data_IF_332186184422
#
_entry.id   IF_332186184422
#
_cell.length_a   1.000
_cell.length_b   1.000
_cell.length_c   1.000
_cell.angle_alpha   90.00
_cell.angle_beta   90.00
_cell.angle_gamma   90.00
#
_symmetry.space_group_name_H-M   'P 1'
#
loop_
_entity.id
_entity.type
_entity.pdbx_description
1 polymer ?
#
# COMPACT_ATOMS: atom_id res chain seq x y z
N UNK A 1 -8.85 0.02 -8.38
CA UNK A 1 -7.88 -0.20 -8.91
C UNK A 1 -7.17 -1.37 -8.99
N UNK A 2 -6.62 -2.27 -9.53
CA UNK A 2 -5.47 -3.87 -10.06
C UNK A 2 -5.48 -3.75 -8.61
N UNK A 3 -4.95 -5.07 -8.51
CA UNK A 3 -4.10 -5.50 -7.26
C UNK A 3 -3.72 -6.57 -7.48
N UNK A 4 -2.49 -7.73 -6.88
CA UNK A 4 -1.99 -8.95 -6.66
C UNK A 4 -1.68 -8.49 -5.21
N UNK A 5 -2.19 -9.97 -4.64
CA UNK A 5 -2.01 -10.24 -3.04
C UNK A 5 -1.26 -11.52 -2.80
N UNK A 6 0.05 -11.71 -2.17
CA UNK A 6 0.65 -12.75 -1.49
C UNK A 6 -0.04 -12.93 0.38
N UNK A 7 -0.08 -14.16 0.45
CA UNK A 7 -0.71 -14.50 1.97
C UNK A 7 0.56 -15.37 2.67
N UNK A 8 0.85 -15.08 4.00
CA UNK A 8 1.59 -15.70 4.54
C UNK A 8 0.78 -16.19 6.18
N UNK A 9 1.61 -17.22 6.47
CA UNK A 9 1.48 -17.57 8.10
C UNK A 9 -0.11 -18.25 8.56
N UNK A 10 -0.60 -18.71 6.96
CA UNK A 10 -2.00 -19.25 7.20
C UNK A 10 -3.00 -18.33 6.69
N UNK A 11 -2.47 -16.37 6.16
CA UNK A 11 -3.76 -15.75 6.20
C UNK A 11 -4.65 -15.93 4.66
N UNK A 12 -4.38 -17.27 4.22
CA UNK A 12 -5.36 -17.22 3.11
C UNK A 12 -6.66 -17.97 3.71
N UNK A 13 -6.28 -18.85 4.53
CA UNK A 13 -7.26 -19.71 5.53
C UNK A 13 -7.87 -18.78 6.38
N UNK A 14 -7.60 -18.02 6.89
CA UNK A 14 -7.53 -17.25 7.99
C UNK A 14 -8.95 -15.91 6.85
N UNK A 15 -8.50 -15.43 6.08
CA UNK A 15 -9.75 -14.27 5.34
C UNK A 15 -10.03 -15.63 4.22
N UNK A 16 -10.25 -16.47 3.98
CA UNK A 16 -11.81 -17.58 3.71
C UNK A 16 -12.44 -17.77 4.51
N UNK A 17 -12.59 -17.84 6.14
CA UNK A 17 -13.18 -18.40 7.41
C UNK A 17 -13.52 -16.37 8.13
N UNK A 18 -12.32 -16.92 9.26
CA UNK A 18 -12.62 -15.66 10.21
C UNK A 18 -12.41 -14.49 9.55
N UNK A 19 -11.61 -14.01 9.02
CA UNK A 19 -11.20 -12.95 8.48
C UNK A 19 -12.07 -12.75 7.14
N UNK A 20 -12.80 -13.28 6.22
CA UNK A 20 -13.76 -13.04 5.49
C UNK A 20 -14.36 -11.99 5.16
N UNK A 21 -15.43 -11.50 6.04
CA UNK A 21 -15.71 -10.31 5.73
C UNK A 21 -15.16 -9.21 5.57
N UNK A 22 -13.96 -9.21 7.06
CA UNK A 22 -13.06 -8.23 6.90
C UNK A 22 -12.14 -8.08 5.59
N UNK A 23 -11.58 -9.05 4.58
CA UNK A 23 -11.52 -8.99 3.83
C UNK A 23 -11.96 -8.69 2.65
N UNK A 24 -12.87 -8.87 2.49
CA UNK A 24 -14.00 -8.51 1.58
C UNK A 24 -14.22 -6.89 1.41
N UNK A 25 -14.81 -6.40 2.67
CA UNK A 25 -14.27 -4.77 2.75
C UNK A 25 -13.39 -4.63 2.73
N UNK A 26 -12.37 -4.69 2.80
CA UNK A 26 -10.93 -4.30 2.48
C UNK A 26 -10.29 -4.24 1.29
N UNK A 27 -10.81 -5.29 0.23
CA UNK A 27 -10.79 -5.22 -1.28
C UNK A 27 -11.95 -3.99 -1.91
N UNK A 28 -13.17 -4.30 -1.59
CA UNK A 28 -14.04 -2.92 -1.95
C UNK A 28 -13.51 -2.07 -1.43
N UNK A 29 -12.59 -1.32 -0.45
CA UNK A 29 -11.94 0.05 -0.43
C UNK A 29 -10.66 -0.16 -1.13
N UNK A 30 -10.22 -1.15 -1.58
CA UNK A 30 -9.16 -0.64 -2.46
C UNK A 30 -9.63 -0.55 -4.18
N UNK A 31 -10.69 -1.54 -4.51
CA UNK A 31 -11.09 -1.70 -5.86
C UNK A 31 -11.64 -0.15 -5.71
N UNK A 32 -12.05 0.77 -4.87
CA UNK A 32 -12.26 2.01 -4.98
C UNK A 32 -11.48 2.91 -5.48
N UNK A 33 -9.98 2.88 -5.19
CA UNK A 33 -8.96 3.38 -5.23
C UNK A 33 -8.77 3.76 -6.72
N UNK A 34 -8.68 5.07 -7.06
CA UNK A 34 -8.10 5.57 -8.85
C UNK A 34 -6.57 5.48 -8.71
N UNK A 35 -5.86 5.09 -9.91
CA UNK A 35 -4.71 5.79 -9.84
C UNK A 35 -4.09 7.18 -9.53
N UNK A 36 -3.47 7.18 -8.59
CA UNK A 36 -3.13 8.35 -8.05
C UNK A 36 -1.72 8.83 -8.31
N UNK A 37 -1.23 9.77 -9.43
CA UNK A 37 -0.23 10.03 -9.97
C UNK A 37 0.28 11.85 -9.23
N UNK A 38 1.71 11.83 -8.92
CA UNK A 38 1.55 13.70 -8.77
C UNK A 38 2.90 13.60 -9.75
N UNK A 39 3.72 14.83 -9.84
CA UNK A 39 4.88 15.69 -10.48
C UNK A 39 5.66 15.29 -9.61
N UNK A 40 7.08 14.15 -9.90
CA UNK A 40 8.45 14.38 -8.90
C UNK A 40 9.35 15.04 -9.22
N UNK A 41 9.64 15.58 -7.59
CA UNK A 41 10.45 16.36 -7.26
C UNK A 41 11.81 16.43 -7.39
N UNK A 42 12.08 15.26 -7.86
CA UNK A 42 13.57 14.44 -7.69
C UNK A 42 14.82 15.23 -8.46
N UNK A 43 15.79 15.63 -8.38
CA UNK A 43 17.15 16.12 -9.26
C UNK A 43 17.15 15.49 -10.31
N UNK A 44 17.24 15.52 -11.51
CA UNK A 44 16.95 15.71 -12.68
C UNK A 44 15.70 14.47 -12.90
N UNK A 45 14.67 14.60 -12.31
CA UNK A 45 13.31 13.58 -12.75
C UNK A 45 12.21 15.05 -12.42
N UNK A 46 12.29 16.11 -12.32
CA UNK A 46 11.43 16.84 -12.09
C UNK A 46 10.04 16.93 -12.81
N UNK A 47 8.86 16.79 -12.38
CA UNK A 47 7.72 16.93 -13.27
C UNK A 47 7.41 15.43 -14.01
N UNK A 48 8.21 14.81 -13.51
CA UNK A 48 7.69 13.03 -14.20
C UNK A 48 6.88 12.27 -13.13
N UNK A 49 5.41 11.67 -14.06
CA UNK A 49 5.18 10.86 -13.21
C UNK A 49 5.46 10.29 -12.39
N UNK A 50 4.88 10.06 -11.42
CA UNK A 50 5.60 9.32 -10.19
C UNK A 50 4.17 8.95 -8.83
N UNK A 51 4.16 7.57 -8.73
CA UNK A 51 2.83 7.30 -7.36
C UNK A 51 2.97 8.47 -6.59
N UNK A 52 1.84 8.95 -6.45
CA UNK A 52 1.36 9.79 -4.74
C UNK A 52 0.72 8.55 -3.76
N UNK A 53 1.85 8.66 -2.69
CA UNK A 53 1.56 8.08 -1.86
C UNK A 53 0.41 9.02 -0.87
N UNK A 54 0.05 10.36 -0.93
CA UNK A 54 -0.18 10.97 0.04
C UNK A 54 -1.77 10.79 -0.64
N UNK A 55 -2.37 11.34 -1.45
CA UNK A 55 -3.43 10.79 -2.28
C UNK A 55 -3.95 9.54 -2.02
N UNK A 56 -3.02 8.84 -2.32
CA UNK A 56 -3.75 7.21 -2.47
C UNK A 56 -4.10 6.70 -0.98
N UNK A 57 -2.88 7.24 -0.19
CA UNK A 57 -3.49 7.24 1.80
C UNK A 57 -4.72 7.92 2.36
N UNK A 58 -5.13 8.91 1.65
CA UNK A 58 -6.26 9.72 1.78
C UNK A 58 -7.40 9.19 1.50
N UNK A 59 -7.10 8.51 0.04
CA UNK A 59 -8.72 7.89 -0.85
C UNK A 59 -8.91 6.38 0.05
N UNK A 60 -8.03 5.62 0.55
CA UNK A 60 -7.90 4.59 1.51
C UNK A 60 -8.45 4.60 3.00
N UNK A 61 -7.75 5.64 3.33
CA UNK A 61 -8.53 6.27 4.62
C UNK A 61 -9.98 6.37 4.81
N UNK A 62 -10.32 7.44 3.89
CA UNK A 62 -11.57 8.13 3.67
C UNK A 62 -12.67 6.58 3.66
N UNK A 63 -11.62 5.88 2.17
CA UNK A 63 -12.82 4.93 1.84
C UNK A 63 -13.07 3.96 3.31
N UNK A 64 -11.95 3.33 4.02
CA UNK A 64 -12.18 2.33 5.21
C UNK A 64 -12.62 3.01 6.05
N UNK A 65 -12.72 4.33 6.44
CA UNK A 65 -14.06 4.74 7.59
C UNK A 65 -15.14 4.42 7.30
N UNK A 66 -15.57 4.98 5.75
CA UNK A 66 -17.08 4.86 5.37
C UNK A 66 -17.57 3.07 5.60
N UNK A 67 -16.74 2.37 5.60
CA UNK A 67 -16.61 1.09 6.11
C UNK A 67 -16.64 0.83 7.67
N UNK A 68 -16.52 2.26 8.33
CA UNK A 68 -16.60 1.45 10.17
C UNK A 68 -14.79 1.20 10.53
N UNK A 69 -13.64 0.80 9.78
CA UNK A 69 -12.41 0.62 9.73
C UNK A 69 -12.05 2.45 10.34
N UNK A 70 -11.60 2.29 11.48
CA UNK A 70 -10.80 3.27 11.96
C UNK A 70 -9.44 3.25 12.38
N UNK A 71 -8.70 4.04 12.58
CA UNK A 71 -7.24 4.34 13.05
C UNK A 71 -7.24 3.53 14.70
N UNK A 72 -5.98 3.09 14.87
CA UNK A 72 -5.63 2.04 16.16
C UNK A 72 -4.83 2.64 16.62
N UNK A 73 -4.99 3.11 17.94
CA UNK A 73 -3.40 3.37 18.45
C UNK A 73 -2.69 2.46 19.36
N UNK A 74 -1.68 2.59 19.01
CA UNK A 74 -0.65 1.28 19.56
C UNK A 74 -0.35 2.33 20.76
N UNK A 75 -0.39 1.01 21.64
CA UNK A 75 -0.16 0.54 22.72
C UNK A 75 0.88 1.37 23.81
N UNK A 76 0.59 1.69 24.87
CA UNK A 76 2.14 2.50 25.17
C UNK A 76 3.16 1.95 25.57
N UNK A 77 2.85 0.36 25.81
CA UNK A 77 4.14 -0.34 25.70
C UNK A 77 4.79 -0.91 24.70
N UNK A 78 4.60 -0.53 23.53
CA UNK A 78 5.01 -0.38 22.04
C UNK A 78 5.16 0.81 22.02
N UNK A 79 5.30 2.19 22.16
CA UNK A 79 5.38 3.53 21.75
C UNK A 79 6.06 3.88 20.50
N UNK A 80 7.32 2.95 20.95
CA UNK A 80 8.42 3.07 20.75
C UNK A 80 8.43 2.69 18.88
N UNK A 81 7.93 2.16 18.35
CA UNK A 81 6.80 1.82 17.25
C UNK A 81 6.21 2.12 16.58
N UNK A 82 5.76 3.85 17.11
CA UNK A 82 4.85 4.63 16.64
C UNK A 82 3.49 5.00 17.26
N UNK A 83 2.65 5.61 16.92
CA UNK A 83 1.55 6.09 17.67
C UNK A 83 0.41 5.43 17.19
N UNK A 84 -0.11 4.97 15.76
CA UNK A 84 -1.11 4.17 15.16
C UNK A 84 -1.13 3.45 14.23
N UNK A 85 -1.93 2.33 13.77
CA UNK A 85 -2.14 1.62 12.65
C UNK A 85 -2.81 2.29 12.46
N UNK A 86 -2.60 2.44 10.36
CA UNK A 86 -3.91 2.80 9.58
C UNK A 86 -5.16 2.54 9.92
N UNK A 87 -5.57 1.67 9.84
CA UNK A 87 -7.11 1.17 9.88
C UNK A 87 -6.92 -0.04 10.54
N UNK A 88 -8.21 -0.01 11.49
CA UNK A 88 -8.34 -1.71 12.20
C UNK A 88 -10.02 -1.81 12.49
N UNK A 89 -10.60 -3.49 12.48
CA UNK A 89 -12.09 -3.56 13.20
C UNK A 89 -11.86 -4.95 13.10
N UNK A 90 -12.38 -5.32 13.84
CA UNK A 90 -12.70 -6.84 14.56
C UNK A 90 -11.29 -7.16 15.35
N UNK A 91 -11.06 -8.22 14.59
CA UNK A 91 -9.38 -8.48 14.71
C UNK A 91 -8.50 -8.32 13.31
N UNK A 92 -9.05 -7.19 12.99
CA UNK A 92 -7.70 -6.88 11.98
C UNK A 92 -7.32 -5.98 11.82
N UNK A 93 -5.58 -5.70 11.71
CA UNK A 93 -5.14 -4.71 11.36
C UNK A 93 -4.77 -4.22 9.61
N UNK A 94 -4.62 -3.06 9.41
CA UNK A 94 -4.60 -2.26 8.11
C UNK A 94 -3.45 -1.16 8.42
N UNK A 95 -2.21 -1.39 7.56
CA UNK A 95 -1.45 -0.48 7.16
C UNK A 95 -1.32 -0.02 5.44
N UNK A 96 -1.22 0.62 5.45
CA UNK A 96 -1.16 2.04 4.12
C UNK A 96 0.38 2.17 3.94
N UNK A 97 1.07 1.06 3.49
CA UNK A 97 2.88 1.39 3.84
C UNK A 97 3.20 1.63 2.40
N UNK A 98 3.17 2.93 1.88
CA UNK A 98 3.86 3.71 1.31
C UNK A 98 5.30 4.36 1.08
N UNK A 99 5.54 4.52 2.93
CA UNK A 99 7.40 5.47 3.47
C UNK A 99 8.33 4.10 2.93
N UNK A 100 9.31 5.16 3.18
CA UNK A 100 10.70 4.03 3.39
C UNK A 100 10.59 2.23 3.51
N UNK A 101 11.22 1.73 2.94
CA UNK A 101 11.10 0.18 2.84
C UNK A 101 11.52 -0.14 4.65
N UNK A 102 12.26 0.00 5.42
CA UNK A 102 12.43 -0.28 6.54
C UNK A 102 10.69 -0.13 7.77
N UNK A 103 9.92 0.50 6.67
CA UNK A 103 8.61 1.03 7.80
C UNK A 103 7.85 -0.21 7.57
N UNK A 104 8.63 -1.58 6.47
CA UNK A 104 7.65 -2.73 6.62
C UNK A 104 7.82 -3.61 8.24
N UNK A 105 9.20 -3.75 8.89
CA UNK A 105 9.31 -4.62 9.34
C UNK A 105 8.87 -3.80 10.88
N UNK A 106 8.97 -2.39 10.73
CA UNK A 106 8.34 -2.09 12.26
C UNK A 106 6.68 -2.19 12.33
N UNK A 107 6.06 -2.11 11.09
CA UNK A 107 4.60 -2.95 10.65
C UNK A 107 4.20 -3.90 11.19
N UNK A 108 5.44 -5.36 10.61
CA UNK A 108 5.25 -6.31 11.15
C UNK A 108 5.78 -6.67 12.69
N UNK A 109 6.86 -6.13 13.16
CA UNK A 109 7.48 -6.43 14.55
C UNK A 109 5.68 -5.55 15.44
N UNK A 110 5.69 -4.73 15.57
CA UNK A 110 4.15 -4.90 16.26
C UNK A 110 3.03 -5.26 16.26
N UNK A 111 2.59 -5.22 15.34
CA UNK A 111 1.44 -6.31 15.25
C UNK A 111 1.79 -7.93 15.48
N UNK A 112 3.05 -8.45 15.22
CA UNK A 112 3.42 -9.73 15.81
C UNK A 112 2.84 -9.78 17.53
N UNK A 113 3.38 -8.22 17.97
CA UNK A 113 3.86 -8.26 19.18
C UNK A 113 2.40 -8.19 20.31
N UNK A 114 1.45 -7.37 19.28
CA UNK A 114 -0.21 -7.49 20.27
C UNK A 114 -0.86 -8.64 19.61
N UNK A 115 -0.47 -9.79 18.65
CA UNK A 115 -0.68 -10.81 17.94
C UNK A 115 -0.71 -12.10 19.11
N UNK A 116 0.35 -11.91 19.61
CA UNK A 116 1.60 -13.07 20.35
C UNK A 116 1.12 -12.77 21.88
N UNK A 117 1.33 -11.59 22.39
CA UNK A 117 0.44 -11.38 23.34
C UNK A 117 -0.96 -11.25 23.57
N UNK A 118 -1.78 -11.57 22.66
CA UNK A 118 -2.95 -11.28 22.71
C UNK A 118 -3.76 -10.22 23.25
N UNK A 119 -2.44 -9.16 23.58
CA UNK A 119 -2.95 -8.04 23.99
C UNK A 119 -4.51 -7.17 23.58
N UNK A 120 -5.62 -6.77 24.09
CA UNK A 120 -6.47 -6.03 23.52
C UNK A 120 -6.21 -4.28 23.13
N UNK A 121 -6.68 -4.49 22.05
CA UNK A 121 -6.31 -2.86 21.37
C UNK A 121 -7.62 -2.45 21.54
N UNK A 122 -7.91 -0.91 22.09
CA UNK A 122 -8.96 -0.34 22.07
C UNK A 122 -9.85 -0.15 21.21
N UNK A 123 -11.13 -1.03 21.43
CA UNK A 123 -12.33 -0.69 20.45
C UNK A 123 -11.96 -2.14 19.42
N UNK A 124 -11.11 -3.42 19.45
CA UNK A 124 -10.96 -4.00 18.98
C UNK A 124 -10.85 -6.04 19.49
N UNK A 125 -11.14 -6.65 18.99
CA UNK A 125 -11.19 -8.28 19.04
C UNK A 125 -9.24 -8.24 18.97
N UNK A 126 -8.97 -9.25 20.24
CA UNK A 126 -8.08 -9.72 19.89
C UNK A 126 -7.57 -10.65 18.74
N UNK A 127 -6.19 -9.15 18.29
CA UNK A 127 -5.40 -9.61 16.64
C UNK A 127 -5.37 -11.02 16.17
N UNK A 128 -5.59 -11.14 15.10
CA UNK A 128 -5.74 -12.25 14.35
C UNK A 128 -5.75 -12.24 13.41
N UNK A 129 -4.98 -11.14 12.64
CA UNK A 129 -4.59 -11.00 10.73
C UNK A 129 -3.79 -9.88 10.81
N UNK A 130 -3.10 -9.53 9.98
CA UNK A 130 -2.26 -7.88 9.40
C UNK A 130 -2.87 -8.33 7.88
N UNK A 131 -3.36 -6.44 7.32
CA UNK A 131 -3.51 -6.39 5.64
C UNK A 131 -2.34 -5.66 5.95
N UNK A 132 -1.24 -5.57 4.76
CA UNK A 132 -0.58 -4.79 4.63
C UNK A 132 -0.72 -4.17 3.21
N UNK A 133 -1.04 -3.08 2.73
CA UNK A 133 -1.27 -2.35 1.16
C UNK A 133 -0.10 -1.75 1.26
N UNK A 134 0.77 -1.69 -0.29
CA UNK A 134 2.00 -1.58 -0.66
C UNK A 134 1.56 -1.21 -2.62
N UNK A 135 2.77 -0.44 -2.92
CA UNK A 135 2.69 -0.10 -4.28
C UNK A 135 3.48 -1.39 -4.81
N UNK A 136 3.07 -1.84 -6.51
CA UNK A 136 3.81 -2.31 -6.72
C UNK A 136 5.29 -1.64 -7.76
N UNK A 137 6.22 -2.05 -7.63
CA UNK A 137 7.50 -1.58 -8.32
C UNK A 137 7.41 -1.42 -9.87
N UNK A 138 5.85 -2.17 -10.63
CA UNK A 138 5.57 -1.15 -11.48
C UNK A 138 5.27 0.20 -11.55
N UNK A 139 5.15 0.80 -10.52
CA UNK A 139 5.07 2.18 -10.44
C UNK A 139 6.54 2.90 -10.11
N UNK A 140 6.91 4.15 -11.21
CA UNK A 140 7.70 5.51 -10.42
C UNK A 140 7.51 5.47 -9.79
N UNK A 141 8.88 5.86 -8.64
CA UNK A 141 8.13 6.45 -7.21
C UNK A 141 9.29 7.13 -6.67
N UNK A 142 9.01 7.95 -5.75
CA UNK A 142 10.01 8.48 -4.59
C UNK A 142 11.35 7.02 -4.66
N UNK A 143 12.49 7.61 -4.11
CA UNK A 143 13.77 7.09 -4.04
C UNK A 143 12.88 5.69 -2.56
N UNK A 144 13.60 4.55 -2.63
CA UNK A 144 13.60 3.82 -1.29
C UNK A 144 12.07 3.68 -0.73
N UNK A 145 11.34 4.04 -1.42
CA UNK A 145 9.62 3.64 -1.20
C UNK A 145 9.38 1.93 -1.19
N UNK A 146 8.41 1.53 -0.15
CA UNK A 146 8.50 0.26 -0.07
C UNK A 146 7.61 -0.03 -1.36
N UNK A 147 8.23 -1.26 -1.84
CA UNK A 147 6.97 -1.99 -3.02
C UNK A 147 6.65 -3.15 -2.95
N UNK A 148 5.75 -3.82 -3.25
CA UNK A 148 5.49 -5.51 -3.22
C UNK A 148 6.25 -5.98 -3.68
N UNK A 149 7.15 -6.24 -4.38
CA UNK A 149 8.45 -7.09 -4.78
C UNK A 149 9.44 -7.34 -3.98
N UNK A 150 9.23 -6.07 -3.48
CA UNK A 150 10.53 -6.26 -2.40
C UNK A 150 9.72 -6.53 -0.93
N UNK A 151 8.75 -6.07 -0.47
CA UNK A 151 8.13 -6.74 0.78
C UNK A 151 7.83 -7.95 0.57
N UNK A 152 7.31 -8.64 -0.57
CA UNK A 152 7.29 -10.28 -0.50
C UNK A 152 8.23 -10.83 -0.52
N UNK A 153 9.62 -10.49 -1.16
CA UNK A 153 11.06 -11.21 -1.39
C UNK A 153 11.49 -11.05 0.39
N UNK A 154 11.18 -9.82 1.64
CA UNK A 154 11.23 -9.97 2.31
C UNK A 154 10.45 -11.15 3.31
N UNK A 155 9.10 -10.65 3.50
CA UNK A 155 8.70 -11.77 3.68
C UNK A 155 8.76 -13.46 4.03
N UNK A 156 8.58 -13.11 3.03
CA UNK A 156 9.31 -15.04 2.24
C UNK A 156 10.23 -15.22 3.00
N UNK A 157 11.47 -14.54 2.93
CA UNK A 157 12.57 -15.04 3.79
C UNK A 157 12.58 -14.84 5.30
N UNK A 158 11.67 -14.79 5.58
CA UNK A 158 11.67 -14.31 7.20
C UNK A 158 10.80 -15.56 7.63
N UNK A 159 9.36 -15.64 6.87
CA UNK A 159 8.86 -16.41 7.68
C UNK A 159 8.89 -17.82 7.24
N UNK A 160 9.73 -17.86 5.93
CA UNK A 160 10.44 -19.70 6.09
C UNK A 160 11.24 -20.26 7.10
N UNK A 161 12.06 -18.66 8.09
CA UNK A 161 12.62 -18.85 9.43
C UNK A 161 12.19 -19.13 10.61
N UNK A 162 10.65 -19.35 10.42
CA UNK A 162 9.74 -19.09 11.65
C UNK A 162 9.83 -17.93 12.59
N UNK A 163 10.53 -17.23 12.20
CA UNK A 163 10.13 -15.98 13.20
C UNK A 163 8.77 -14.89 13.70
N UNK A 164 8.23 -14.82 13.10
CA UNK A 164 6.73 -14.16 12.94
C UNK A 164 5.53 -15.62 13.23
N UNK A 165 4.38 -15.35 13.82
CA UNK A 165 3.62 -16.19 13.39
C UNK A 165 1.83 -15.67 13.23
N UNK A 166 1.99 -14.39 13.06
CA UNK A 166 0.82 -13.14 12.64
C UNK A 166 0.55 -13.91 10.84
N UNK A 167 -0.77 -13.99 10.65
CA UNK A 167 -1.48 -14.31 9.41
C UNK A 167 -1.15 -12.99 8.67
N UNK A 168 -0.32 -13.03 7.88
CA UNK A 168 -0.31 -11.72 6.81
C UNK A 168 -0.64 -11.94 5.55
N UNK A 169 -1.72 -10.96 4.92
CA UNK A 169 -2.27 -10.72 3.61
C UNK A 169 -1.12 -9.27 2.85
N UNK A 170 -0.27 -9.26 1.82
CA UNK A 170 0.43 -8.13 1.21
C UNK A 170 -0.11 -8.42 0.11
N UNK A 171 -0.35 -6.45 0.35
CA UNK A 171 -1.25 -6.19 -1.48
C UNK A 171 -0.78 -5.51 -1.73
N UNK A 172 -0.41 -5.74 -2.84
CA UNK A 172 0.44 -4.41 -4.16
C UNK A 172 -0.25 -4.35 -5.30
N UNK A 173 -0.66 -2.79 -4.94
CA UNK A 173 -1.45 -1.81 -6.02
C UNK A 173 -0.72 -2.31 -7.15
N UNK A 174 -1.22 -2.34 -7.94
CA UNK A 174 -0.59 -2.45 -9.79
C UNK A 174 -1.29 -2.15 -10.67
N UNK A 175 -0.52 -1.90 -11.85
CA UNK A 175 -0.96 -1.39 -13.52
C UNK A 175 -0.60 -2.82 -13.74
N UNK A 176 -1.98 -3.57 -14.86
CA UNK A 176 -1.94 -4.69 -15.05
C UNK A 176 -0.58 -4.86 -15.98
N UNK A 177 0.10 -6.26 -16.36
CA UNK A 177 1.28 -5.53 -17.43
C UNK A 177 0.46 -6.05 -18.79
N UNK A 178 1.37 -4.98 -19.57
CA UNK A 178 0.79 -4.89 -21.32
C UNK A 178 0.33 -3.42 -21.11
N UNK A 179 -0.21 -2.86 -20.26
CA UNK A 179 -1.32 -2.33 -20.34
C UNK A 179 -0.12 -0.69 -21.26
N UNK A 180 -0.71 -0.51 -22.20
CA UNK A 180 -0.17 0.62 -23.21
C UNK A 180 -0.90 2.09 -22.99
N UNK A 181 -1.87 2.55 -21.93
CA UNK A 181 -2.34 3.43 -21.57
C UNK A 181 -3.28 3.57 -20.28
N UNK A 182 -3.37 4.73 -19.25
CA UNK A 182 -3.82 4.40 -18.50
C UNK A 182 -4.82 6.10 -18.26
N UNK A 183 -5.65 5.84 -17.49
CA UNK A 183 -6.50 7.15 -16.91
C UNK A 183 -5.88 7.26 -15.36
N UNK A 184 -5.58 8.64 -15.22
CA UNK A 184 -4.89 8.90 -13.52
C UNK A 184 -5.42 9.92 -12.94
N UNK A 185 -5.81 10.32 -11.79
CA UNK A 185 -5.50 11.38 -10.89
C UNK A 185 -4.56 11.60 -10.73
N UNK A 186 -4.26 13.08 -11.46
CA UNK A 186 -3.19 14.02 -11.43
C UNK A 186 -3.48 14.79 -10.24
N UNK A 187 -2.54 14.90 -9.47
CA UNK A 187 -3.12 15.88 -8.31
C UNK A 187 -1.11 16.89 -7.88
N UNK A 188 -1.42 18.18 -7.48
CA UNK A 188 -0.63 19.48 -7.67
C UNK A 188 -0.76 19.41 -5.89
N UNK A 189 0.62 19.77 -5.30
CA UNK A 189 0.38 20.36 -4.50
C UNK A 189 1.08 21.52 -4.50
N UNK A 190 0.91 22.89 -2.94
CA UNK A 190 1.44 24.13 -2.95
C UNK A 190 2.87 23.62 -2.51
N UNK A 191 3.28 22.85 -1.57
CA UNK A 191 4.54 22.25 -1.33
C UNK A 191 4.79 20.88 -1.64
N UNK A 192 5.60 20.55 -1.54
CA UNK A 192 6.84 19.29 -1.91
C UNK A 192 6.42 18.27 -0.57
N UNK A 193 6.11 18.79 0.24
CA UNK A 193 5.54 17.67 1.68
C UNK A 193 3.90 18.04 2.12
N UNK A 194 3.49 19.05 1.11
CA UNK A 194 2.12 19.58 1.68
C UNK A 194 1.51 18.47 1.11
N UNK A 195 0.28 17.71 1.79
CA UNK A 195 -0.60 16.90 2.20
C UNK A 195 -2.25 17.42 1.18
N UNK A 196 -2.33 18.45 1.66
CA UNK A 196 -3.39 19.56 1.09
C UNK A 196 -3.31 19.15 -0.03
N UNK A 197 -4.40 18.66 -1.11
CA UNK A 197 -4.29 18.41 -2.87
C UNK A 197 -4.50 20.12 -3.26
N UNK A 198 -3.66 20.86 -4.07
CA UNK A 198 -4.24 22.04 -4.60
C UNK A 198 -5.25 21.92 -5.85
N UNK A 199 -4.50 20.84 -6.50
CA UNK A 199 -5.51 21.01 -8.11
C UNK A 199 -5.14 19.04 -8.32
N UNK A 200 -6.65 18.70 -8.69
CA UNK A 200 -6.87 17.12 -9.53
C UNK A 200 -7.37 17.41 -10.52
N UNK A 201 -6.77 16.65 -11.22
CA UNK A 201 -7.22 16.85 -12.68
C UNK A 201 -6.66 15.28 -13.48
N UNK A 202 -8.09 14.79 -14.14
CA UNK A 202 -8.27 13.76 -14.84
C UNK A 202 -7.56 13.37 -16.02
N UNK A 203 -6.17 12.70 -15.96
CA UNK A 203 -5.01 12.43 -16.87
C UNK A 203 -5.00 11.31 -18.06
N UNK A 204 -4.47 11.10 -19.23
CA UNK A 204 -4.36 9.93 -19.44
C UNK A 204 -3.16 9.87 -20.00
N UNK A 205 -2.43 9.09 -20.06
CA UNK A 205 -0.93 8.43 -19.93
C UNK A 205 -0.77 7.53 -21.01
N UNK A 206 0.20 7.46 -21.66
CA UNK A 206 0.49 6.40 -22.54
C UNK A 206 1.94 5.59 -21.50
N UNK A 207 1.85 4.02 -21.51
CA UNK A 207 2.17 3.46 -20.92
C UNK A 207 3.49 2.55 -21.74
N UNK A 208 4.98 3.07 -21.59
CA UNK A 208 5.82 1.87 -21.92
C UNK A 208 6.53 1.20 -20.64
N UNK A 209 6.87 0.10 -20.77
CA UNK A 209 7.35 -0.63 -20.14
C UNK A 209 8.95 -1.11 -19.69
N UNK A 210 9.45 0.03 -18.75
CA UNK A 210 10.90 -0.47 -18.94
C UNK A 210 11.45 -1.91 -18.75
N UNK A 211 13.08 -2.36 -18.59
CA UNK A 211 13.32 -3.89 -18.13
C UNK A 211 13.00 -4.12 -16.87
N UNK A 212 12.83 -5.47 -16.43
CA UNK A 212 12.40 -5.83 -14.89
C UNK A 212 13.71 -4.89 -14.07
N UNK A 213 12.78 -4.65 -13.31
CA UNK A 213 13.34 -4.05 -11.73
C UNK A 213 14.15 -5.48 -11.00
N UNK A 214 15.06 -5.28 -10.33
CA UNK A 214 15.49 -5.89 -8.97
C UNK A 214 14.94 -7.33 -8.37
N UNK A 215 13.46 -6.86 -8.67
CA UNK A 215 12.66 -8.25 -7.88
C UNK A 215 11.92 -8.62 -8.94
N UNK A 216 11.97 -8.37 -10.21
CA UNK A 216 11.15 -8.92 -11.26
C UNK A 216 10.42 -7.99 -12.20
N UNK A 217 9.61 -7.28 -11.49
CA UNK A 217 8.36 -6.66 -12.35
C UNK A 217 8.98 -5.27 -13.00
N UNK A 218 8.47 -4.77 -14.68
CA UNK A 218 8.74 -4.29 -15.31
C UNK A 218 8.40 -2.97 -14.79
N UNK A 219 8.97 -1.81 -14.65
CA UNK A 219 8.68 0.00 -14.70
C UNK A 219 7.44 0.50 -15.84
N UNK A 220 6.87 0.97 -15.10
CA UNK A 220 5.88 1.83 -16.25
C UNK A 220 7.03 3.59 -16.41
N UNK A 221 6.63 3.56 -17.86
CA UNK A 221 6.82 4.69 -18.26
C UNK A 221 5.92 5.48 -18.70
N UNK A 222 5.35 6.60 -17.97
CA UNK A 222 4.49 7.50 -18.57
C UNK A 222 4.68 8.69 -19.60
N UNK A 223 4.29 8.37 -20.15
CA UNK A 223 4.31 10.09 -20.93
C UNK A 223 2.85 10.42 -21.81
N UNK A 224 2.50 12.05 -22.04
CA UNK A 224 1.62 12.61 -22.67
C UNK A 224 1.44 12.03 -23.59
N UNK A 225 0.28 11.25 -24.07
CA UNK A 225 -0.36 11.03 -25.34
C UNK A 225 0.07 12.08 -26.78
N UNK A 226 0.94 11.00 -27.46
CA UNK A 226 1.36 11.97 -29.01
C UNK A 226 0.08 12.21 -29.59
N UNK A 227 -0.24 13.68 -29.40
CA UNK A 227 -1.17 13.93 -30.22
C UNK A 227 -0.96 14.19 -31.62
N UNK A 228 -1.35 12.67 -32.67
CA UNK A 228 -0.25 12.78 -33.64
C UNK A 228 -0.41 13.90 -34.80
N UNK A 229 0.27 14.57 -34.45
CA UNK A 229 1.15 15.57 -35.75
C UNK A 229 1.71 14.53 -36.68
N UNK A 230 1.51 14.02 -37.25
CA UNK A 230 1.89 13.15 -38.89
C UNK A 230 1.55 14.11 -39.92
#
# INVERSE_FOLDING_TARGET
MFYESTDFNGAAEYFQTLGAASWSEIDEVINQVEIQLQPSGQKGKTGTPIFDPKATNAKLTINALKKGWKKVPVPDSLKEFGADWDAGKGSVLVEWQFSNYPFLWNNVIRSEAVYSSKQALSGMLPIGALIIVTKSGSFPASNSTLYYEQAKAQLNTVTSLGVFDIPIRLVGLTIPPGTTQVQVKWNTYAERYGRDVLDTEVRTFDIRWNKPAQYGNRVAIFSTPSNGLF
#
